data_IF_545918641330
#
_entry.id   IF_545918641330
#
_cell.length_a   1.000
_cell.length_b   1.000
_cell.length_c   1.000
_cell.angle_alpha   90.00
_cell.angle_beta   90.00
_cell.angle_gamma   90.00
#
_symmetry.space_group_name_H-M   'P 1'
#
loop_
_entity.id
_entity.type
_entity.pdbx_description
1 polymer ?
#
# COMPACT_ATOMS: atom_id res chain seq x y z
N UNK A 1 -3.06 -9.70 -8.77
CA UNK A 1 -1.65 -10.55 -8.44
C UNK A 1 -1.76 -11.47 -8.27
N UNK A 2 -1.18 -12.63 -9.26
CA UNK A 2 -1.30 -13.80 -9.52
C UNK A 2 -0.18 -14.90 -8.36
N UNK A 3 -0.98 -15.91 -7.54
CA UNK A 3 -0.36 -16.03 -6.45
C UNK A 3 1.00 -17.03 -7.00
N UNK A 4 1.81 -16.25 -5.95
CA UNK A 4 3.24 -16.93 -6.18
C UNK A 4 3.58 -18.50 -5.86
N UNK A 5 3.76 -18.89 -7.09
CA UNK A 5 4.20 -20.33 -7.12
C UNK A 5 5.26 -20.65 -6.60
N UNK A 6 5.49 -21.95 -5.99
CA UNK A 6 6.19 -22.09 -5.36
C UNK A 6 7.94 -22.43 -5.26
N UNK A 7 8.41 -21.75 -6.20
CA UNK A 7 9.58 -22.26 -7.11
C UNK A 7 10.55 -21.73 -5.91
N UNK A 8 10.36 -20.68 -5.14
CA UNK A 8 11.63 -19.49 -4.74
C UNK A 8 11.63 -19.83 -3.06
N UNK A 9 11.13 -21.01 -2.53
CA UNK A 9 11.79 -21.13 -0.46
C UNK A 9 12.63 -22.56 -0.74
N UNK A 10 12.89 -23.39 -1.72
CA UNK A 10 14.33 -24.21 -1.62
C UNK A 10 13.51 -25.34 -1.35
N UNK A 11 12.34 -25.57 -1.34
CA UNK A 11 11.01 -26.68 -1.13
C UNK A 11 11.51 -27.64 -2.26
N UNK A 12 11.58 -27.27 -3.94
CA UNK A 12 11.59 -27.94 -4.99
C UNK A 12 12.76 -28.64 -4.65
N UNK A 13 14.06 -27.55 -4.59
CA UNK A 13 15.39 -28.85 -4.37
C UNK A 13 15.16 -29.84 -3.74
N UNK A 14 14.79 -29.47 -1.65
CA UNK A 14 14.43 -30.35 -0.96
C UNK A 14 13.83 -31.42 -1.69
N UNK A 15 13.15 -31.68 -2.83
CA UNK A 15 12.28 -32.99 -2.99
C UNK A 15 13.07 -33.58 -4.02
N UNK A 16 13.30 -32.99 -4.84
CA UNK A 16 14.30 -33.17 -6.32
C UNK A 16 15.62 -33.67 -5.69
N UNK A 17 15.81 -33.34 -4.60
CA UNK A 17 17.34 -34.26 -3.93
C UNK A 17 17.07 -35.70 -3.64
N UNK A 18 15.93 -35.85 -3.06
CA UNK A 18 15.04 -37.11 -2.54
C UNK A 18 14.75 -37.99 -3.25
N UNK A 19 14.60 -37.37 -4.77
CA UNK A 19 13.86 -38.02 -5.92
C UNK A 19 14.21 -39.11 -6.60
N UNK A 20 13.73 -40.49 -6.39
CA UNK A 20 14.02 -41.75 -7.34
C UNK A 20 13.74 -41.87 -8.45
N UNK A 21 13.42 -40.88 -9.09
CA UNK A 21 12.99 -41.23 -10.77
C UNK A 21 13.78 -40.35 -11.54
N UNK A 22 13.41 -40.04 -12.77
CA UNK A 22 14.30 -39.10 -13.56
C UNK A 22 14.00 -37.64 -12.95
N UNK A 23 14.94 -37.06 -13.01
CA UNK A 23 15.23 -36.15 -12.27
C UNK A 23 14.77 -34.70 -13.12
N UNK A 24 14.28 -34.78 -14.43
CA UNK A 24 13.30 -34.12 -15.06
C UNK A 24 12.15 -34.14 -14.84
N UNK A 25 11.42 -34.80 -14.47
CA UNK A 25 10.20 -35.35 -13.55
C UNK A 25 9.92 -35.35 -12.74
N UNK A 26 11.07 -34.63 -11.64
CA UNK A 26 11.00 -34.30 -10.23
C UNK A 26 9.27 -33.59 -9.76
N UNK A 27 9.21 -34.26 -8.70
CA UNK A 27 8.03 -32.85 -8.05
C UNK A 27 8.24 -31.18 -8.26
N UNK A 28 7.04 -30.54 -8.81
CA UNK A 28 7.40 -29.22 -8.92
C UNK A 28 8.31 -29.00 -9.98
N UNK A 29 9.52 -29.08 -10.92
CA UNK A 29 10.28 -28.96 -11.78
C UNK A 29 9.43 -28.40 -12.96
N UNK A 30 10.07 -27.61 -14.05
CA UNK A 30 9.78 -26.93 -15.16
C UNK A 30 9.64 -27.78 -16.60
N UNK A 31 9.02 -28.17 -17.14
CA UNK A 31 8.88 -29.21 -18.27
C UNK A 31 8.33 -28.54 -18.99
N UNK A 32 8.89 -27.81 -20.46
CA UNK A 32 7.40 -26.96 -21.09
C UNK A 32 7.33 -25.57 -21.11
N UNK A 33 8.11 -25.16 -19.84
CA UNK A 33 7.78 -23.63 -19.12
C UNK A 33 6.41 -23.36 -18.09
N UNK A 34 6.04 -25.17 -18.07
CA UNK A 34 4.98 -24.92 -17.03
C UNK A 34 5.34 -26.18 -15.84
N UNK A 35 4.68 -25.80 -14.49
CA UNK A 35 5.71 -26.59 -13.26
C UNK A 35 4.60 -27.51 -13.40
N UNK A 36 5.11 -29.09 -13.51
CA UNK A 36 4.34 -29.78 -13.19
C UNK A 36 4.29 -31.04 -11.87
N UNK A 37 3.46 -32.11 -11.71
CA UNK A 37 2.83 -32.60 -10.51
C UNK A 37 4.18 -33.46 -10.51
N UNK A 38 4.65 -34.27 -11.23
CA UNK A 38 5.76 -35.34 -11.94
C UNK A 38 5.39 -36.69 -11.03
N UNK A 39 4.10 -36.87 -10.50
CA UNK A 39 4.09 -38.25 -10.02
C UNK A 39 3.74 -39.64 -11.01
N UNK A 40 4.53 -40.60 -10.37
CA UNK A 40 4.32 -41.52 -11.29
C UNK A 40 2.51 -41.76 -12.01
N UNK A 41 1.84 -42.05 -12.56
CA UNK A 41 0.19 -42.19 -12.88
C UNK A 41 0.09 -43.79 -12.90
N UNK A 42 -1.08 -44.35 -11.86
CA UNK A 42 -1.14 -45.53 -11.39
C UNK A 42 -1.26 -46.60 -12.90
N UNK A 43 -1.80 -45.86 -14.00
CA UNK A 43 -2.10 -47.10 -15.51
C UNK A 43 -1.18 -47.18 -16.12
N UNK A 44 0.34 -46.07 -16.81
CA UNK A 44 1.01 -46.41 -17.22
C UNK A 44 2.40 -46.26 -16.87
N UNK A 45 2.19 -45.66 -15.56
CA UNK A 45 3.42 -45.54 -14.73
C UNK A 45 4.57 -44.54 -15.08
N UNK A 46 3.49 -43.03 -16.67
CA UNK A 46 4.46 -42.13 -16.82
C UNK A 46 3.92 -41.20 -15.44
N UNK A 47 5.20 -40.06 -15.48
CA UNK A 47 5.16 -38.86 -14.77
C UNK A 47 3.58 -37.92 -14.84
N UNK A 48 3.27 -37.67 -14.10
CA UNK A 48 2.11 -36.56 -14.40
C UNK A 48 2.13 -34.90 -14.83
N UNK A 49 2.12 -34.88 -16.15
CA UNK A 49 1.86 -33.52 -16.53
C UNK A 49 1.27 -32.49 -15.66
N UNK A 50 0.10 -32.53 -14.86
CA UNK A 50 -0.71 -31.65 -14.59
C UNK A 50 -0.52 -30.51 -13.16
N UNK A 51 -0.57 -29.48 -13.21
CA UNK A 51 -0.10 -28.18 -12.82
C UNK A 51 -0.37 -28.79 -11.13
N UNK A 52 0.88 -28.58 -10.07
CA UNK A 52 -0.03 -28.25 -8.55
C UNK A 52 -0.60 -27.43 -7.98
N UNK A 53 -0.74 -27.63 -7.38
CA UNK A 53 -1.96 -26.63 -6.77
C UNK A 53 -1.01 -25.50 -6.14
N UNK A 54 -1.26 -24.39 -5.97
CA UNK A 54 -0.18 -23.15 -5.14
C UNK A 54 0.02 -24.05 -4.05
N UNK A 55 0.96 -23.76 -3.54
CA UNK A 55 2.23 -23.88 -2.11
C UNK A 55 2.37 -25.63 -2.32
N UNK A 56 1.78 -26.12 -3.23
CA UNK A 56 2.06 -27.61 -2.73
C UNK A 56 3.03 -27.63 -4.42
N UNK A 57 4.52 -29.17 -4.18
CA UNK A 57 4.78 -29.87 -5.51
C UNK A 57 4.30 -30.57 -5.95
N UNK A 58 2.73 -30.88 -5.88
CA UNK A 58 2.25 -32.18 -6.51
C UNK A 58 0.68 -31.00 -6.55
N UNK A 59 0.32 -32.16 -7.90
CA UNK A 59 -1.41 -31.91 -8.11
C UNK A 59 -2.14 -32.37 -7.05
N UNK A 60 -3.51 -31.74 -7.15
CA UNK A 60 -4.36 -32.27 -6.09
C UNK A 60 -5.14 -33.62 -6.16
N UNK A 61 -4.84 -34.37 -7.23
CA UNK A 61 -4.71 -35.78 -7.56
C UNK A 61 -3.98 -36.84 -6.92
N UNK A 62 -2.75 -36.15 -6.58
CA UNK A 62 -1.42 -36.56 -6.31
C UNK A 62 -0.64 -36.30 -4.99
N UNK A 63 -2.20 -36.30 -4.02
CA UNK A 63 -1.31 -35.78 -2.62
C UNK A 63 -1.95 -34.23 -2.12
N UNK A 64 -2.07 -33.80 -3.12
CA UNK A 64 -1.73 -31.73 -2.25
C UNK A 64 -2.84 -31.82 -1.91
N UNK A 65 -3.78 -32.66 -2.00
CA UNK A 65 -5.34 -32.39 -1.21
C UNK A 65 -5.08 -32.95 0.10
N UNK A 66 -4.37 -33.28 0.73
CA UNK A 66 -4.64 -34.11 1.68
C UNK A 66 -4.39 -32.94 2.44
N UNK A 67 -4.79 -33.36 3.58
CA UNK A 67 -4.90 -32.06 5.04
C UNK A 67 -3.93 -31.19 5.26
N UNK A 68 -3.16 -31.87 5.80
CA UNK A 68 -1.62 -31.89 6.36
C UNK A 68 -0.59 -31.04 5.13
N UNK A 69 -0.92 -31.23 3.67
CA UNK A 69 0.00 -30.73 2.59
C UNK A 69 -1.00 -29.47 2.34
N UNK A 70 -2.18 -29.29 2.21
CA UNK A 70 -3.01 -28.05 1.73
C UNK A 70 -2.84 -27.54 2.85
N UNK A 71 -2.63 -27.65 4.12
CA UNK A 71 -2.14 -26.50 5.11
C UNK A 71 -1.23 -26.12 5.32
N UNK A 72 0.29 -27.03 4.84
CA UNK A 72 1.44 -26.21 4.48
C UNK A 72 1.64 -25.77 3.56
N UNK A 73 0.69 -25.70 2.34
CA UNK A 73 1.07 -24.94 0.68
C UNK A 73 0.29 -23.64 1.50
N UNK A 74 -0.96 -23.49 2.21
CA UNK A 74 -1.19 -21.99 2.30
C UNK A 74 -0.39 -21.72 3.37
N UNK A 75 -0.05 -21.78 4.20
CA UNK A 75 1.54 -21.25 4.79
C UNK A 75 1.91 -20.74 3.69
N UNK A 76 3.40 -21.60 3.07
CA UNK A 76 3.81 -21.41 2.02
C UNK A 76 3.08 -19.47 1.34
N UNK A 77 2.22 -19.95 0.92
CA UNK A 77 1.77 -19.46 0.17
C UNK A 77 1.23 -17.57 0.85
N UNK A 78 0.91 -17.47 1.69
CA UNK A 78 0.76 -16.16 2.76
C UNK A 78 2.24 -15.76 3.10
N UNK A 79 3.20 -17.09 3.56
CA UNK A 79 5.27 -16.54 3.78
C UNK A 79 5.47 -15.79 2.60
N UNK A 80 5.42 -16.44 1.11
CA UNK A 80 5.80 -15.52 0.31
C UNK A 80 5.23 -14.15 -0.21
N UNK A 81 3.98 -14.24 0.19
CA UNK A 81 3.07 -13.00 -0.36
C UNK A 81 3.89 -11.91 1.02
N UNK A 82 3.95 -12.20 2.06
CA UNK A 82 4.29 -11.73 3.35
C UNK A 82 5.76 -10.98 3.00
N UNK A 83 6.26 -11.96 1.97
CA UNK A 83 7.99 -11.57 1.78
C UNK A 83 8.13 -10.75 0.43
N UNK A 84 7.23 -10.91 -0.22
CA UNK A 84 6.79 -9.78 -1.51
C UNK A 84 6.76 -9.14 -1.16
N UNK A 85 5.80 -8.44 -0.16
CA UNK A 85 5.32 -7.15 0.62
C UNK A 85 6.43 -6.42 1.33
N UNK A 86 7.09 -7.59 2.41
CA UNK A 86 8.65 -7.05 3.01
C UNK A 86 9.86 -6.40 2.24
N UNK A 87 10.19 -7.36 0.97
CA UNK A 87 11.11 -6.75 0.03
C UNK A 87 10.12 -5.68 -0.74
N UNK A 88 9.14 -5.13 -0.84
CA UNK A 88 8.97 -3.93 -1.55
C UNK A 88 9.18 -2.70 0.10
N UNK A 89 9.36 -2.76 1.06
CA UNK A 89 10.07 -1.57 1.99
C UNK A 89 11.42 -1.75 1.90
N UNK A 90 11.70 -0.85 1.18
CA UNK A 90 12.92 -0.36 1.35
C UNK A 90 13.58 0.17 2.88
N UNK A 91 14.34 -0.98 3.61
CA UNK A 91 14.99 -0.54 4.33
C UNK A 91 16.10 0.67 4.88
N UNK A 92 16.53 1.29 3.61
CA UNK A 92 17.22 2.59 3.48
C UNK A 92 15.93 3.83 3.31
N UNK A 93 14.89 3.82 3.14
CA UNK A 93 13.73 4.66 3.02
C UNK A 93 13.73 5.79 3.66
N UNK A 94 13.93 7.16 3.29
CA UNK A 94 14.33 8.05 4.46
C UNK A 94 13.08 8.33 5.29
N UNK A 95 13.84 8.47 6.31
CA UNK A 95 13.44 8.24 7.52
C UNK A 95 12.22 9.98 7.69
N UNK A 96 11.41 10.11 7.31
CA UNK A 96 10.85 11.47 7.19
C UNK A 96 9.96 11.70 8.55
N UNK A 97 10.27 13.48 8.70
CA UNK A 97 9.30 13.49 9.82
C UNK A 97 8.26 13.01 10.39
N UNK A 98 7.77 12.59 11.09
CA UNK A 98 5.85 11.98 11.46
C UNK A 98 5.08 12.75 11.12
N UNK A 99 5.41 14.20 11.60
CA UNK A 99 4.37 14.97 11.04
C UNK A 99 4.21 15.26 10.25
N UNK A 100 5.26 15.44 9.16
CA UNK A 100 5.15 15.58 7.65
C UNK A 100 4.43 14.69 6.47
N UNK A 101 4.90 13.40 7.05
CA UNK A 101 4.38 12.41 6.61
C UNK A 101 3.16 11.93 6.65
N UNK A 102 2.49 12.20 8.05
CA UNK A 102 1.32 12.06 8.66
C UNK A 102 -0.03 13.17 7.97
N UNK A 103 0.69 14.65 7.52
CA UNK A 103 0.17 15.39 7.05
C UNK A 103 -0.19 15.27 5.22
N UNK A 104 0.91 14.94 4.65
CA UNK A 104 0.74 14.40 3.45
C UNK A 104 -0.05 13.29 3.31
N UNK A 105 0.22 12.34 4.43
CA UNK A 105 -1.03 11.25 3.95
C UNK A 105 -2.86 11.86 4.45
N UNK A 106 -2.64 12.48 5.28
CA UNK A 106 -4.50 13.55 5.22
C UNK A 106 -4.24 14.04 3.76
N UNK A 107 -3.81 14.99 3.27
CA UNK A 107 -3.55 15.24 1.75
C UNK A 107 -3.80 14.57 0.67
N UNK A 108 -3.16 13.12 0.74
CA UNK A 108 -3.67 12.17 -0.24
C UNK A 108 -5.06 11.77 -0.14
N UNK A 109 -5.57 11.12 0.84
CA UNK A 109 -6.52 10.77 1.40
C UNK A 109 -7.96 11.82 1.25
N UNK A 110 -7.44 13.44 1.45
CA UNK A 110 -8.17 14.24 1.42
C UNK A 110 -8.49 13.92 -0.17
N UNK A 111 -7.71 14.17 -1.30
CA UNK A 111 -7.69 14.03 -2.84
C UNK A 111 -8.59 12.74 -3.40
N UNK A 112 -8.03 11.58 -2.49
CA UNK A 112 -9.11 10.53 -2.72
C UNK A 112 -10.58 10.49 -2.69
N UNK A 113 -10.49 10.85 -1.44
CA UNK A 113 -12.48 11.19 -0.97
C UNK A 113 -13.02 12.01 -2.08
N UNK A 114 -12.26 12.88 -2.66
CA UNK A 114 -12.74 14.12 -3.39
C UNK A 114 -13.13 13.19 -4.93
N UNK A 115 -12.16 12.29 -5.06
CA UNK A 115 -12.64 12.06 -6.65
C UNK A 115 -13.41 10.42 -6.10
N UNK A 116 -13.21 9.92 -5.08
CA UNK A 116 -14.21 9.21 -4.71
C UNK A 116 -16.03 9.47 -4.62
N UNK A 117 -15.62 10.82 -4.48
CA UNK A 117 -16.74 11.72 -4.51
C UNK A 117 -17.90 11.51 -5.82
N UNK A 118 -16.33 12.08 -6.36
CA UNK A 118 -16.73 12.42 -7.98
C UNK A 118 -17.30 11.34 -8.02
N UNK A 119 -17.05 9.91 -8.48
CA UNK A 119 -17.59 8.45 -8.80
C UNK A 119 -18.74 8.31 -8.47
N UNK A 120 -19.04 8.65 -6.76
CA UNK A 120 -20.70 8.57 -6.27
C UNK A 120 -21.50 9.67 -7.06
N UNK A 121 -21.67 10.81 -7.11
CA UNK A 121 -22.29 11.26 -7.55
C UNK A 121 -22.35 11.47 -8.98
N UNK A 122 -21.53 10.57 -10.36
CA UNK A 122 -21.64 10.11 -11.15
C UNK A 122 -22.93 8.99 -11.35
N UNK A 123 -22.71 8.18 -10.28
CA UNK A 123 -23.79 7.02 -10.51
C UNK A 123 -25.18 7.53 -10.17
N UNK A 124 -26.28 6.92 -10.79
CA UNK A 124 -27.95 7.47 -10.75
C UNK A 124 -28.61 6.36 -9.70
N UNK A 125 -29.78 6.63 -9.19
CA UNK A 125 -30.15 6.10 -7.90
C UNK A 125 -29.81 5.15 -7.84
N UNK A 126 -30.16 4.44 -8.64
CA UNK A 126 -30.54 2.32 -8.90
C UNK A 126 -29.06 1.71 -9.22
N UNK A 127 -28.02 2.74 -9.43
CA UNK A 127 -26.59 2.08 -9.08
C UNK A 127 -26.14 2.14 -7.70
N UNK A 128 -26.61 2.76 -7.08
CA UNK A 128 -26.36 3.44 -5.17
C UNK A 128 -26.43 1.75 -4.71
N UNK A 129 -27.80 1.42 -5.34
CA UNK A 129 -28.30 0.03 -4.37
C UNK A 129 -28.06 -1.71 -5.20
N UNK A 130 -28.03 -1.38 -6.50
CA UNK A 130 -28.40 -2.60 -7.69
C UNK A 130 -26.52 -2.46 -8.34
N UNK A 131 -25.29 -3.71 -7.28
CA UNK A 131 -24.28 -3.40 -8.33
C UNK A 131 -23.72 -4.91 -8.84
N UNK A 132 -22.77 -4.79 -9.95
CA UNK A 132 -22.73 -6.10 -10.35
C UNK A 132 -21.58 -6.87 -9.11
N UNK A 133 -22.52 -8.00 -8.98
CA UNK A 133 -22.05 -8.87 -7.64
C UNK A 133 -20.67 -9.69 -8.45
N UNK A 134 -20.88 -10.37 -9.44
CA UNK A 134 -20.13 -11.24 -10.21
C UNK A 134 -19.94 -11.25 -11.61
N UNK A 135 -18.52 -10.88 -12.45
CA UNK A 135 -18.76 -11.07 -13.91
C UNK A 135 -18.34 -12.64 -13.92
N UNK A 136 -18.24 -13.37 -15.06
CA UNK A 136 -17.89 -14.86 -15.11
C UNK A 136 -18.01 -14.92 -16.56
N UNK A 137 -16.49 -15.08 -17.10
CA UNK A 137 -16.48 -15.40 -18.60
C UNK A 137 -15.21 -16.48 -18.88
N UNK A 138 -15.73 -17.21 -19.65
CA UNK A 138 -15.07 -18.32 -20.61
C UNK A 138 -15.72 -19.14 -21.20
N UNK A 139 -15.51 -20.30 -20.84
CA UNK A 139 -16.42 -21.92 -21.78
C UNK A 139 -16.68 -22.50 -20.79
N UNK A 140 -18.03 -22.70 -20.90
CA UNK A 140 -19.01 -23.66 -19.82
C UNK A 140 -18.75 -24.73 -20.70
N UNK A 141 -19.72 -25.80 -20.38
CA UNK A 141 -20.29 -26.80 -20.62
C UNK A 141 -20.66 -27.34 -21.99
N UNK A 142 -21.34 -26.05 -22.39
CA UNK A 142 -22.44 -25.76 -23.41
C UNK A 142 -21.80 -24.79 -24.59
N UNK A 143 -20.66 -24.16 -24.32
CA UNK A 143 -20.16 -23.51 -25.05
C UNK A 143 -19.63 -21.64 -24.37
N UNK A 144 -19.21 -21.07 -25.02
CA UNK A 144 -18.70 -19.18 -24.12
C UNK A 144 -19.89 -19.15 -22.68
N UNK A 145 -19.49 -18.36 -22.00
CA UNK A 145 -20.31 -17.83 -21.42
C UNK A 145 -19.66 -16.72 -20.52
N UNK A 146 -20.80 -15.89 -20.60
CA UNK A 146 -20.51 -14.16 -19.62
C UNK A 146 -21.59 -13.90 -18.95
N UNK A 147 -21.45 -14.49 -18.02
CA UNK A 147 -22.58 -14.15 -17.24
C UNK A 147 -22.48 -13.08 -15.88
N UNK A 148 -22.85 -11.68 -16.50
CA UNK A 148 -22.59 -10.80 -14.84
C UNK A 148 -23.86 -11.05 -13.80
N UNK A 149 -23.92 -11.16 -13.40
CA UNK A 149 -25.10 -11.37 -11.74
C UNK A 149 -25.03 -10.16 -10.98
N UNK A 150 -26.46 -9.67 -10.74
CA UNK A 150 -26.11 -7.94 -10.42
C UNK A 150 -26.91 -8.43 -9.28
N UNK A 151 -26.80 -8.20 -7.61
CA UNK A 151 -27.32 -8.10 -6.65
C UNK A 151 -28.05 -6.48 -5.96
N UNK A 152 -29.13 -6.86 -5.29
CA UNK A 152 -28.95 -5.53 -4.37
C UNK A 152 -28.20 -5.80 -3.11
N UNK A 153 -27.46 -4.67 -3.39
CA UNK A 153 -26.22 -4.38 -2.55
C UNK A 153 -25.50 -2.85 -2.97
N UNK A 154 -25.24 -2.11 -1.90
CA UNK A 154 -24.66 -0.93 -2.26
C UNK A 154 -22.88 -1.10 -2.74
N UNK A 155 -23.55 0.23 -3.55
CA UNK A 155 -22.21 0.27 -4.86
C UNK A 155 -20.99 0.09 -4.11
N UNK A 156 -20.03 -0.61 -5.09
CA UNK A 156 -18.43 -0.27 -4.49
C UNK A 156 -17.56 1.03 -3.92
N UNK A 157 -18.57 2.21 -4.80
CA UNK A 157 -17.87 3.32 -4.62
C UNK A 157 -17.84 4.04 -3.89
N UNK A 158 -19.66 3.69 -3.18
CA UNK A 158 -20.06 4.10 -1.98
C UNK A 158 -19.20 3.52 -0.36
N UNK A 159 -19.27 2.37 -1.01
CA UNK A 159 -18.27 1.37 0.21
C UNK A 159 -16.59 1.90 0.36
N UNK A 160 -16.36 2.15 -1.07
CA UNK A 160 -14.73 2.50 -0.84
C UNK A 160 -14.99 4.12 -0.12
N UNK A 161 -15.88 5.07 -0.66
CA UNK A 161 -16.04 6.06 -0.31
C UNK A 161 -16.76 6.44 1.14
N UNK A 162 -17.05 5.76 1.65
CA UNK A 162 -17.23 5.53 3.40
C UNK A 162 -15.90 5.03 4.26
N UNK A 163 -15.42 4.15 3.69
CA UNK A 163 -14.25 3.83 4.17
C UNK A 163 -12.99 4.64 3.82
N UNK A 164 -12.81 5.65 3.00
CA UNK A 164 -11.65 6.73 2.99
C UNK A 164 -11.96 7.85 3.95
N UNK A 165 -13.53 8.22 3.77
CA UNK A 165 -13.75 9.09 4.85
C UNK A 165 -13.76 9.15 6.71
N UNK A 166 -14.38 7.79 6.80
CA UNK A 166 -13.47 7.36 7.70
C UNK A 166 -12.02 7.27 8.59
N UNK A 167 -11.24 6.77 7.55
CA UNK A 167 -9.94 6.96 7.71
C UNK A 167 -9.19 8.82 7.77
N UNK A 168 -10.16 9.15 6.80
CA UNK A 168 -9.70 10.34 6.87
C UNK A 168 -10.05 11.11 7.99
N UNK A 169 -11.12 10.74 8.52
CA UNK A 169 -11.90 11.60 10.01
C UNK A 169 -10.46 11.18 11.27
N UNK A 170 -10.20 9.90 10.99
CA UNK A 170 -9.52 9.31 12.41
C UNK A 170 -7.90 9.98 12.07
N UNK A 171 -7.67 10.04 10.63
CA UNK A 171 -6.24 11.00 10.68
C UNK A 171 -5.92 11.92 11.18
N UNK A 172 -7.03 13.18 11.11
CA UNK A 172 -7.25 13.99 11.14
C UNK A 172 -7.24 14.43 12.83
N UNK A 173 -8.49 13.36 13.44
CA UNK A 173 -8.03 13.44 14.80
C UNK A 173 -7.18 12.78 15.30
N UNK A 174 -5.67 12.02 14.79
CA UNK A 174 -4.93 11.73 15.58
C UNK A 174 -3.75 13.07 15.61
N UNK A 175 -3.99 13.88 14.49
CA UNK A 175 -3.35 14.81 14.26
C UNK A 175 -3.09 15.73 15.08
N UNK A 176 -4.68 16.46 15.25
CA UNK A 176 -4.91 17.50 16.03
C UNK A 176 -4.87 16.36 17.74
N UNK A 177 -4.80 15.40 18.27
CA UNK A 177 -4.63 14.96 19.30
C UNK A 177 -2.90 15.05 19.70
N UNK A 178 -2.64 14.69 18.41
CA UNK A 178 -0.78 14.92 18.22
C UNK A 178 -0.05 16.78 18.39
N UNK A 179 -1.02 17.19 18.92
CA UNK A 179 -1.09 18.62 18.87
C UNK A 179 0.11 19.15 18.07
N UNK A 180 -0.31 18.81 16.83
CA UNK A 180 0.59 19.24 15.64
C UNK A 180 0.51 20.52 15.15
N UNK A 181 -0.48 21.14 15.06
CA UNK A 181 -0.82 22.57 14.93
C UNK A 181 0.71 23.73 16.23
N UNK A 182 -0.15 23.08 17.25
CA UNK A 182 -0.01 23.48 18.57
C UNK A 182 2.02 23.52 18.74
N UNK A 183 2.43 22.54 18.00
CA UNK A 183 3.83 22.02 17.74
C UNK A 183 4.30 23.19 16.89
N UNK A 184 3.71 23.82 15.57
CA UNK A 184 4.16 24.11 14.44
C UNK A 184 3.64 25.60 15.12
N UNK A 185 2.75 25.89 15.80
CA UNK A 185 2.69 27.58 16.45
C UNK A 185 3.84 27.93 17.04
N UNK A 186 4.23 26.61 18.07
CA UNK A 186 5.66 26.87 19.03
C UNK A 186 7.07 27.05 18.20
N UNK A 187 6.92 26.30 17.51
CA UNK A 187 8.26 26.50 16.73
C UNK A 187 8.24 27.63 15.71
N UNK A 188 7.30 28.68 15.42
CA UNK A 188 7.29 29.58 14.41
C UNK A 188 7.28 31.02 15.47
N UNK A 189 7.02 30.65 16.62
CA UNK A 189 7.12 31.61 17.67
C UNK A 189 8.80 31.54 18.45
N UNK A 190 9.15 30.24 18.04
CA UNK A 190 10.41 30.19 18.77
C UNK A 190 11.72 30.54 17.78
N UNK A 191 11.17 31.10 16.67
CA UNK A 191 12.01 30.69 15.31
C UNK A 191 11.57 32.86 15.20
N UNK A 192 10.82 32.52 15.42
CA UNK A 192 10.40 34.11 15.44
C UNK A 192 11.16 34.95 16.66
N UNK A 193 11.19 34.53 17.86
CA UNK A 193 12.05 35.09 18.96
C UNK A 193 13.65 34.89 18.91
N UNK A 194 13.95 33.69 18.09
CA UNK A 194 15.33 33.87 17.51
C UNK A 194 16.00 34.94 16.62
N UNK A 195 15.01 34.80 15.29
CA UNK A 195 14.99 36.19 14.68
C UNK A 195 15.46 37.45 15.08
N UNK A 196 14.11 37.79 16.21
CA UNK A 196 14.38 38.67 16.95
C UNK A 196 15.59 38.82 17.33
N UNK A 197 15.87 38.06 18.25
CA UNK A 197 17.41 37.95 19.14
C UNK A 197 19.06 38.67 18.22
N UNK A 198 18.26 37.73 16.92
CA UNK A 198 19.68 37.67 16.31
C UNK A 198 19.77 39.56 15.53
N UNK A 199 18.67 39.95 15.47
CA UNK A 199 18.46 41.50 15.10
C UNK A 199 18.41 42.43 16.03
N UNK A 200 18.30 42.44 17.28
CA UNK A 200 18.99 42.76 18.59
C UNK A 200 20.45 42.84 18.82
N UNK A 201 20.99 41.12 18.67
CA UNK A 201 22.22 41.43 18.70
C UNK A 201 23.26 42.18 17.85
N UNK A 202 22.68 42.12 16.75
CA UNK A 202 23.18 43.12 15.66
C UNK A 202 23.35 44.28 15.96
N UNK A 203 22.30 45.02 15.90
CA UNK A 203 22.05 46.03 16.37
C UNK A 203 22.81 46.92 17.41
N UNK A 204 22.62 45.96 18.38
CA UNK A 204 23.68 46.53 19.40
C UNK A 204 25.11 46.68 19.09
N UNK A 205 25.94 45.38 17.85
CA UNK A 205 27.00 45.48 18.09
C UNK A 205 27.09 46.25 16.57
N UNK A 206 26.69 47.51 15.95
CA UNK A 206 26.66 48.38 15.32
C UNK A 206 26.87 49.71 15.95
N UNK A 207 27.28 49.68 17.23
CA UNK A 207 27.45 51.39 17.75
C UNK A 207 26.95 52.47 17.50
N UNK A 208 25.53 52.10 17.31
CA UNK A 208 24.35 53.02 16.22
C UNK A 208 24.60 54.60 17.42
N UNK A 209 24.40 55.78 16.32
CA UNK A 209 24.44 56.74 17.09
C UNK A 209 22.93 57.14 17.89
N UNK A 210 22.89 57.90 18.48
CA UNK A 210 21.24 58.46 19.26
C UNK A 210 19.80 58.40 18.11
N UNK A 211 20.92 59.34 17.10
CA UNK A 211 19.88 59.71 15.68
C UNK A 211 19.63 58.29 15.01
N UNK A 212 20.50 57.72 15.10
CA UNK A 212 20.37 56.56 13.95
C UNK A 212 19.42 55.51 15.02
N UNK A 213 19.94 55.21 16.32
CA UNK A 213 19.10 54.15 16.98
C UNK A 213 17.30 54.59 17.08
N UNK A 214 16.79 55.84 17.11
CA UNK A 214 16.08 56.43 16.41
C UNK A 214 14.88 56.01 15.49
N UNK A 215 15.34 55.24 14.51
CA UNK A 215 14.83 54.89 13.36
C UNK A 215 14.32 53.75 13.68
N UNK A 216 15.29 52.72 14.26
CA UNK A 216 15.00 51.39 14.62
C UNK A 216 13.31 51.16 14.62
N UNK A 217 12.99 51.83 15.85
CA UNK A 217 11.27 51.04 15.50
C UNK A 217 10.65 51.55 14.42
N UNK A 218 10.84 52.00 13.65
CA UNK A 218 10.34 52.59 12.13
C UNK A 218 10.58 51.79 10.97
N UNK A 219 11.95 51.23 11.00
CA UNK A 219 12.33 50.61 9.81
C UNK A 219 12.39 49.16 9.73
N UNK A 220 12.50 48.69 11.36
CA UNK A 220 12.64 47.21 11.66
C UNK A 220 11.40 46.70 11.15
N UNK A 221 10.46 47.29 12.13
CA UNK A 221 8.79 46.98 11.80
C UNK A 221 8.59 46.93 9.97
N UNK A 222 8.80 47.87 9.62
CA UNK A 222 8.38 47.85 8.25
C UNK A 222 9.03 46.71 7.32
N UNK A 223 10.32 46.08 7.59
CA UNK A 223 11.27 45.58 6.88
C UNK A 223 10.75 44.10 6.66
N UNK A 224 10.32 43.78 8.14
CA UNK A 224 9.66 42.54 9.07
C UNK A 224 8.31 42.53 8.05
N UNK A 225 7.53 43.19 7.72
CA UNK A 225 6.04 43.86 7.06
C UNK A 225 6.11 42.99 5.71
N UNK A 226 7.26 43.20 5.15
CA UNK A 226 7.50 43.25 3.93
C UNK A 226 7.86 41.96 3.66
N UNK A 227 8.79 41.31 4.33
CA UNK A 227 8.86 39.70 4.49
C UNK A 227 7.66 38.71 4.48
N UNK A 228 6.89 39.57 5.37
CA UNK A 228 5.36 38.14 5.39
C UNK A 228 4.53 38.69 4.48
N UNK A 229 4.35 39.61 3.62
CA UNK A 229 3.72 39.88 2.34
C UNK A 229 2.51 40.37 3.03
N UNK A 230 2.02 41.08 4.67
CA UNK A 230 0.88 42.18 4.43
C UNK A 230 1.55 43.37 4.00
N UNK A 231 1.57 43.29 2.66
CA UNK A 231 2.38 44.84 2.07
C UNK A 231 0.43 44.72 1.20
N UNK A 232 -0.90 44.77 1.61
CA UNK A 232 -1.97 45.24 1.13
C UNK A 232 -2.90 45.60 1.70
#
# INVERSE_FOLDING_TARGET
MKPARVTDDGTVAAVVAKWKGDPTYAPGQVVNGKTICGAKKRKDQEPCGAPPINGATRCGRHGAKAPAVAQKAKERVIETNARGILGRIDPEAPREHPVETLLNLIRAKNAEVQWLRSKVQALEDEELVWGLASHREGLGPEGPIDVKEHRADQSVWWKLLREAENQLANWITMALKAGVEDRRVRLAESQGGAVAGAIRQILDGLNLTTEQAALIPVLVPQALRQLTGDAQ
#
